data_IF_805261799561
#
_entry.id   IF_805261799561
#
_cell.length_a   1.000
_cell.length_b   1.000
_cell.length_c   1.000
_cell.angle_alpha   90.00
_cell.angle_beta   90.00
_cell.angle_gamma   90.00
#
_symmetry.space_group_name_H-M   'P 1'
#
loop_
_entity.id
_entity.type
_entity.pdbx_description
1 polymer ?
#
# COMPACT_ATOMS: atom_id res chain seq x y z
N UNK A 1 -29.97 -22.20 -52.65
CA UNK A 1 -30.63 -22.64 -51.63
C UNK A 1 -30.57 -24.17 -51.13
N UNK A 2 -29.20 -24.45 -50.56
CA UNK A 2 -29.24 -25.83 -49.93
C UNK A 2 -30.27 -25.70 -48.62
N UNK A 3 -31.26 -26.79 -48.50
CA UNK A 3 -32.58 -26.87 -48.15
C UNK A 3 -31.85 -26.88 -45.78
N UNK A 4 -32.25 -26.77 -44.92
CA UNK A 4 -32.10 -26.94 -43.87
C UNK A 4 -31.62 -28.31 -43.49
N UNK A 5 -32.61 -29.42 -44.08
CA UNK A 5 -32.31 -30.83 -43.94
C UNK A 5 -30.97 -31.01 -44.60
N UNK A 6 -30.94 -30.65 -45.64
CA UNK A 6 -29.65 -30.90 -46.66
C UNK A 6 -28.19 -30.43 -45.81
N UNK A 7 -28.20 -29.28 -45.29
CA UNK A 7 -27.16 -28.65 -44.30
C UNK A 7 -27.32 -29.45 -42.97
N UNK A 8 -28.17 -29.54 -42.21
CA UNK A 8 -28.02 -30.70 -41.12
C UNK A 8 -27.22 -32.01 -41.70
N UNK A 9 -27.85 -32.80 -42.58
CA UNK A 9 -27.07 -33.89 -43.06
C UNK A 9 -25.66 -34.42 -43.18
N UNK A 10 -25.03 -32.78 -43.70
CA UNK A 10 -23.71 -32.47 -44.19
C UNK A 10 -22.86 -32.56 -42.76
N UNK A 11 -23.43 -31.76 -41.95
CA UNK A 11 -23.39 -31.27 -40.39
C UNK A 11 -23.07 -33.02 -39.79
N UNK A 12 -23.87 -33.55 -39.37
CA UNK A 12 -23.62 -34.94 -39.24
C UNK A 12 -23.22 -36.12 -39.41
N UNK A 13 -23.02 -35.79 -41.07
CA UNK A 13 -21.93 -36.69 -41.61
C UNK A 13 -20.79 -36.44 -41.55
N UNK A 14 -20.15 -35.29 -41.28
CA UNK A 14 -19.28 -34.85 -40.80
C UNK A 14 -18.36 -35.48 -39.45
N UNK A 15 -19.45 -35.28 -38.75
CA UNK A 15 -19.54 -35.64 -37.79
C UNK A 15 -18.76 -37.27 -37.14
N UNK A 16 -19.33 -37.75 -38.15
CA UNK A 16 -19.51 -39.50 -37.94
C UNK A 16 -17.72 -40.01 -38.79
N UNK A 17 -16.96 -39.03 -39.31
CA UNK A 17 -15.99 -39.50 -39.79
C UNK A 17 -15.29 -39.88 -38.50
N UNK A 18 -14.56 -40.75 -38.94
CA UNK A 18 -13.27 -41.51 -38.02
C UNK A 18 -11.99 -40.74 -38.33
N UNK A 19 -11.94 -40.16 -36.78
CA UNK A 19 -10.78 -39.63 -36.75
C UNK A 19 -11.13 -38.03 -35.73
N UNK A 20 -9.63 -37.88 -35.05
CA UNK A 20 -10.12 -36.23 -34.28
C UNK A 20 -10.06 -35.71 -35.47
N UNK A 21 -11.63 -35.12 -34.98
CA UNK A 21 -12.28 -34.09 -35.29
C UNK A 21 -11.89 -32.67 -35.55
N UNK A 22 -10.42 -32.06 -35.61
CA UNK A 22 -10.33 -30.30 -35.38
C UNK A 22 -11.78 -29.38 -35.67
N UNK A 23 -12.28 -28.95 -34.61
CA UNK A 23 -13.68 -27.79 -34.36
C UNK A 23 -14.97 -28.65 -34.56
N UNK A 24 -14.90 -29.93 -33.97
CA UNK A 24 -16.27 -30.71 -33.75
C UNK A 24 -17.21 -29.52 -32.90
N UNK A 25 -16.41 -28.97 -31.74
CA UNK A 25 -17.90 -28.18 -31.17
C UNK A 25 -18.37 -27.31 -32.16
N UNK A 26 -17.73 -27.07 -32.92
CA UNK A 26 -18.50 -25.72 -33.97
C UNK A 26 -19.01 -26.26 -34.83
N UNK A 27 -19.34 -27.56 -35.31
CA UNK A 27 -20.42 -28.53 -36.06
C UNK A 27 -21.38 -28.31 -34.89
N UNK A 28 -21.12 -29.11 -34.03
CA UNK A 28 -22.31 -29.08 -32.91
C UNK A 28 -23.10 -27.70 -33.03
N UNK A 29 -22.19 -26.72 -32.77
CA UNK A 29 -23.28 -25.73 -32.79
C UNK A 29 -23.55 -25.06 -33.71
N UNK A 30 -23.42 -25.13 -35.09
CA UNK A 30 -24.07 -24.90 -36.34
C UNK A 30 -25.28 -25.88 -36.82
N UNK A 31 -25.23 -27.42 -36.21
CA UNK A 31 -26.44 -28.24 -35.95
C UNK A 31 -27.47 -27.71 -35.17
N UNK A 32 -26.92 -26.94 -33.96
CA UNK A 32 -28.03 -26.46 -32.90
C UNK A 32 -28.81 -25.55 -33.19
N UNK A 33 -28.25 -24.40 -34.11
CA UNK A 33 -28.68 -23.61 -34.87
C UNK A 33 -29.76 -23.83 -35.88
N UNK A 34 -29.61 -24.96 -37.00
CA UNK A 34 -30.45 -26.06 -38.11
C UNK A 34 -31.71 -26.51 -37.05
N UNK A 35 -31.48 -26.82 -36.13
CA UNK A 35 -32.53 -27.84 -35.33
C UNK A 35 -33.20 -26.78 -34.73
N UNK A 36 -32.92 -25.90 -34.30
CA UNK A 36 -33.69 -24.51 -34.16
C UNK A 36 -34.55 -24.18 -34.62
N UNK A 37 -33.69 -23.65 -36.27
CA UNK A 37 -34.77 -23.24 -37.32
C UNK A 37 -35.82 -24.48 -38.13
N UNK A 38 -35.60 -25.36 -37.45
CA UNK A 38 -36.69 -26.50 -37.35
C UNK A 38 -37.54 -26.74 -36.51
N UNK A 39 -37.69 -25.39 -35.54
CA UNK A 39 -38.23 -26.06 -33.90
C UNK A 39 -37.70 -27.08 -33.27
N UNK A 40 -37.05 -27.55 -33.73
CA UNK A 40 -36.19 -29.32 -32.66
C UNK A 40 -35.64 -28.53 -32.06
N UNK A 41 -36.52 -28.42 -30.63
CA UNK A 41 -35.68 -27.66 -29.36
C UNK A 41 -34.83 -28.88 -28.91
N UNK A 42 -35.36 -30.38 -28.56
CA UNK A 42 -34.91 -31.15 -27.86
C UNK A 42 -33.82 -31.52 -28.84
N UNK A 43 -33.12 -31.42 -30.12
CA UNK A 43 -31.92 -31.64 -30.66
C UNK A 43 -30.90 -30.60 -30.77
N UNK A 44 -31.61 -29.50 -31.17
CA UNK A 44 -31.19 -28.22 -30.57
C UNK A 44 -30.07 -28.15 -29.09
N UNK A 45 -30.92 -28.17 -28.19
CA UNK A 45 -30.40 -28.45 -26.43
C UNK A 45 -29.36 -29.35 -26.91
N UNK A 46 -29.28 -30.79 -27.13
CA UNK A 46 -28.39 -31.63 -27.01
C UNK A 46 -26.81 -31.35 -28.12
N UNK A 47 -27.29 -30.52 -29.05
CA UNK A 47 -26.11 -29.89 -29.51
C UNK A 47 -25.46 -28.98 -29.04
N UNK A 48 -26.17 -27.86 -28.37
CA UNK A 48 -25.54 -27.02 -27.85
C UNK A 48 -24.63 -27.96 -26.50
N UNK A 49 -25.33 -28.72 -25.63
CA UNK A 49 -24.62 -29.24 -24.62
C UNK A 49 -22.83 -29.79 -25.35
N UNK A 50 -22.93 -30.23 -26.26
CA UNK A 50 -22.20 -31.62 -27.12
C UNK A 50 -21.24 -30.07 -27.40
N UNK A 51 -21.63 -28.64 -27.71
CA UNK A 51 -20.72 -27.54 -28.65
C UNK A 51 -19.98 -27.36 -27.18
N UNK A 52 -20.22 -27.27 -26.11
CA UNK A 52 -19.85 -26.60 -25.10
C UNK A 52 -18.59 -27.62 -24.43
N UNK A 53 -18.87 -28.70 -24.45
CA UNK A 53 -18.11 -29.40 -23.74
C UNK A 53 -16.85 -29.90 -24.93
N UNK A 54 -17.23 -29.47 -26.10
CA UNK A 54 -15.84 -29.88 -27.50
C UNK A 54 -15.61 -28.24 -26.72
N UNK A 55 -15.66 -27.26 -26.98
CA UNK A 55 -15.03 -26.12 -26.75
C UNK A 55 -14.53 -25.61 -25.65
N UNK A 56 -14.71 -26.74 -24.25
CA UNK A 56 -13.94 -26.84 -23.45
C UNK A 56 -12.70 -27.63 -23.19
N UNK A 57 -12.99 -28.59 -24.20
CA UNK A 57 -11.40 -29.85 -24.73
C UNK A 57 -11.14 -29.17 -25.65
N UNK A 58 -10.98 -27.90 -26.50
CA UNK A 58 -10.44 -27.58 -27.82
C UNK A 58 -9.81 -26.65 -26.94
N UNK A 59 -9.93 -26.12 -25.31
CA UNK A 59 -9.43 -24.81 -24.76
C UNK A 59 -9.78 -23.33 -25.50
N UNK A 60 -11.28 -23.28 -26.14
CA UNK A 60 -11.88 -22.48 -27.08
C UNK A 60 -13.09 -22.17 -25.82
N UNK A 61 -12.39 -21.16 -25.00
CA UNK A 61 -13.15 -20.37 -23.91
C UNK A 61 -14.50 -19.30 -23.62
N UNK A 62 -14.02 -18.77 -25.20
CA UNK A 62 -15.19 -18.18 -25.45
C UNK A 62 -15.84 -18.47 -25.91
N UNK A 63 -16.17 -19.41 -26.84
CA UNK A 63 -16.72 -20.66 -27.51
C UNK A 63 -17.63 -21.06 -26.80
N UNK A 64 -17.67 -21.42 -25.22
CA UNK A 64 -17.85 -22.41 -24.54
C UNK A 64 -18.83 -21.22 -23.20
N UNK A 65 -18.30 -20.33 -23.24
CA UNK A 65 -18.82 -18.85 -22.53
C UNK A 65 -20.12 -18.60 -23.26
N UNK A 66 -19.89 -18.13 -24.33
CA UNK A 66 -20.73 -17.36 -25.28
C UNK A 66 -22.05 -18.39 -25.63
N UNK A 67 -22.47 -19.72 -25.71
CA UNK A 67 -23.18 -20.29 -25.34
C UNK A 67 -24.27 -20.74 -24.38
N UNK A 68 -22.99 -20.69 -23.23
CA UNK A 68 -23.46 -21.06 -21.64
C UNK A 68 -24.55 -19.52 -21.39
N UNK A 69 -23.84 -18.25 -21.95
CA UNK A 69 -24.49 -17.08 -21.73
C UNK A 69 -26.14 -17.20 -22.08
N UNK A 70 -25.55 -17.63 -23.37
CA UNK A 70 -26.69 -17.47 -24.41
C UNK A 70 -28.43 -18.53 -23.92
N UNK A 71 -28.10 -19.95 -23.40
CA UNK A 71 -28.71 -20.84 -23.33
C UNK A 71 -28.29 -21.76 -21.84
N UNK A 72 -27.74 -21.05 -21.41
CA UNK A 72 -27.01 -22.12 -20.26
C UNK A 72 -27.37 -21.04 -18.69
N UNK A 73 -26.33 -20.94 -17.87
CA UNK A 73 -26.23 -20.63 -16.65
C UNK A 73 -25.33 -19.71 -16.75
N UNK A 74 -25.31 -18.05 -15.72
CA UNK A 74 -24.04 -17.66 -15.40
C UNK A 74 -22.68 -18.68 -14.31
N UNK A 75 -23.99 -19.34 -13.61
CA UNK A 75 -22.47 -20.29 -12.63
C UNK A 75 -21.68 -20.84 -13.42
N UNK A 76 -22.47 -21.48 -14.61
CA UNK A 76 -21.23 -22.12 -15.28
C UNK A 76 -20.06 -21.36 -16.47
N UNK A 77 -20.38 -19.84 -16.35
CA UNK A 77 -19.91 -19.35 -17.56
C UNK A 77 -18.57 -19.05 -16.57
N UNK A 78 -19.31 -18.73 -15.17
CA UNK A 78 -18.04 -18.74 -13.89
C UNK A 78 -17.40 -19.51 -14.13
N UNK A 79 -17.97 -21.13 -13.66
CA UNK A 79 -16.50 -22.45 -13.85
C UNK A 79 -15.91 -22.36 -14.35
N UNK A 80 -16.35 -21.81 -15.92
CA UNK A 80 -15.40 -22.20 -16.73
C UNK A 80 -14.47 -21.14 -17.15
N UNK A 81 -14.56 -19.67 -16.82
CA UNK A 81 -13.24 -18.75 -16.89
C UNK A 81 -12.70 -18.54 -15.56
N UNK A 82 -13.21 -19.11 -14.25
CA UNK A 82 -11.60 -20.01 -13.31
C UNK A 82 -11.29 -20.94 -13.80
N UNK A 83 -11.85 -21.90 -14.00
CA UNK A 83 -11.03 -22.81 -14.40
C UNK A 83 -10.06 -22.85 -15.40
N UNK A 84 -10.21 -21.80 -16.62
CA UNK A 84 -9.64 -21.30 -17.60
C UNK A 84 -8.15 -20.46 -17.04
N UNK A 85 -8.79 -19.37 -16.07
CA UNK A 85 -7.94 -18.83 -15.40
C UNK A 85 -6.63 -19.81 -14.53
N UNK A 86 -7.37 -20.60 -13.69
CA UNK A 86 -6.61 -21.41 -13.15
C UNK A 86 -5.44 -22.24 -14.00
N UNK A 87 -5.78 -22.57 -15.25
CA UNK A 87 -4.89 -23.40 -16.18
C UNK A 87 -3.91 -22.27 -16.78
N UNK A 88 -4.26 -20.82 -17.31
CA UNK A 88 -3.46 -20.12 -17.64
C UNK A 88 -2.22 -19.59 -16.45
N UNK A 89 -2.58 -19.35 -15.24
CA UNK A 89 -2.15 -19.38 -14.15
C UNK A 89 -0.95 -20.27 -14.04
N UNK A 90 -1.49 -21.22 -14.07
CA UNK A 90 -0.43 -22.64 -13.97
C UNK A 90 0.79 -22.63 -14.80
N UNK A 91 -0.09 -22.49 -16.00
CA UNK A 91 1.14 -22.24 -17.41
C UNK A 91 1.84 -21.31 -17.73
N UNK A 92 2.05 -20.23 -16.26
CA UNK A 92 2.71 -18.97 -16.37
C UNK A 92 2.06 -17.71 -17.13
N UNK A 93 1.29 -18.29 -18.06
CA UNK A 93 0.30 -17.02 -18.36
C UNK A 93 -0.79 -15.68 -17.75
N UNK A 94 0.16 -15.30 -16.96
CA UNK A 94 -0.56 -14.47 -15.75
C UNK A 94 -1.60 -13.32 -15.98
N UNK A 95 -0.91 -12.32 -17.59
CA UNK A 95 -1.79 -12.01 -17.73
C UNK A 95 -3.30 -12.09 -18.26
N UNK A 96 -2.57 -13.36 -19.11
CA UNK A 96 -4.33 -13.68 -19.43
C UNK A 96 -5.49 -14.76 -18.85
N UNK A 97 -4.57 -15.22 -17.41
CA UNK A 97 -5.32 -15.66 -16.11
C UNK A 97 -5.89 -14.75 -15.66
N UNK A 98 -5.39 -13.26 -15.31
CA UNK A 98 -6.38 -12.53 -14.87
C UNK A 98 -7.36 -11.55 -14.96
N UNK A 99 -7.55 -11.81 -17.08
CA UNK A 99 -8.61 -11.41 -17.67
C UNK A 99 -9.62 -12.47 -17.38
N UNK A 100 -9.54 -13.49 -17.27
CA UNK A 100 -10.30 -14.63 -16.71
C UNK A 100 -11.35 -14.42 -15.48
N UNK A 101 -10.04 -14.03 -14.86
CA UNK A 101 -10.55 -13.93 -13.08
C UNK A 101 -11.90 -12.57 -13.28
N UNK A 102 -11.26 -11.53 -14.46
CA UNK A 102 -11.81 -10.35 -14.19
C UNK A 102 -13.48 -10.73 -14.38
N UNK A 103 -13.63 -11.06 -15.97
CA UNK A 103 -14.92 -11.80 -16.57
C UNK A 103 -15.51 -12.77 -15.65
N UNK A 104 -14.86 -13.54 -14.68
CA UNK A 104 -15.50 -14.63 -13.97
C UNK A 104 -16.40 -14.05 -12.90
N UNK A 105 -15.58 -12.66 -12.30
CA UNK A 105 -16.11 -11.98 -11.04
C UNK A 105 -17.40 -10.97 -11.52
N UNK A 106 -16.92 -10.03 -12.85
CA UNK A 106 -18.44 -10.12 -13.32
C UNK A 106 -19.69 -10.44 -13.30
N UNK A 107 -19.37 -11.50 -14.29
CA UNK A 107 -20.54 -12.88 -14.40
C UNK A 107 -21.09 -12.77 -12.92
N UNK A 108 -20.04 -13.16 -11.77
CA UNK A 108 -20.85 -13.43 -10.52
C UNK A 108 -21.74 -12.48 -9.60
N UNK A 109 -21.16 -11.06 -10.17
CA UNK A 109 -21.92 -9.37 -9.95
C UNK A 109 -23.19 -9.71 -10.50
N UNK A 110 -23.41 -10.11 -12.11
CA UNK A 110 -24.37 -9.73 -12.86
C UNK A 110 -25.39 -11.13 -12.28
N UNK A 111 -24.63 -12.25 -12.10
CA UNK A 111 -25.66 -13.33 -10.99
C UNK A 111 -26.23 -13.11 -9.67
N UNK A 112 -25.54 -11.82 -9.26
CA UNK A 112 -26.14 -11.64 -7.93
C UNK A 112 -25.59 -12.03 -6.77
N UNK A 113 -24.31 -13.15 -6.67
CA UNK A 113 -23.44 -13.73 -5.97
C UNK A 113 -22.12 -12.93 -5.61
N UNK A 114 -22.48 -11.67 -4.94
CA UNK A 114 -21.53 -11.06 -4.44
C UNK A 114 -20.27 -11.05 -3.63
N UNK A 115 -20.60 -12.06 -2.67
CA UNK A 115 -19.45 -13.11 -2.29
C UNK A 115 -18.62 -14.11 -2.64
N UNK A 116 -18.80 -15.02 -3.99
CA UNK A 116 -18.23 -15.49 -5.18
C UNK A 116 -17.39 -14.01 -5.81
N UNK A 117 -18.29 -13.01 -5.95
CA UNK A 117 -17.71 -12.17 -7.26
C UNK A 117 -16.49 -11.30 -6.17
N UNK A 118 -16.48 -11.35 -5.02
CA UNK A 118 -14.85 -10.96 -3.83
C UNK A 118 -14.38 -11.87 -3.75
N UNK A 119 -14.22 -13.81 -4.05
CA UNK A 119 -13.37 -14.18 -4.22
C UNK A 119 -12.45 -14.42 -5.16
N UNK A 120 -13.47 -14.31 -6.39
CA UNK A 120 -12.56 -14.48 -7.58
C UNK A 120 -12.04 -12.95 -7.69
N UNK A 121 -12.31 -11.98 -7.60
CA UNK A 121 -11.63 -10.35 -7.60
C UNK A 121 -10.25 -10.74 -6.18
N UNK A 122 -10.31 -11.52 -5.21
CA UNK A 122 -9.45 -11.73 -4.52
C UNK A 122 -8.31 -12.79 -5.31
N UNK A 123 -8.57 -13.66 -5.54
CA UNK A 123 -7.73 -14.38 -7.20
C UNK A 123 -7.21 -13.58 -7.95
N UNK A 124 -7.53 -12.39 -8.70
CA UNK A 124 -7.35 -11.55 -9.73
C UNK A 124 -6.43 -10.76 -8.89
N UNK A 125 -6.76 -10.42 -8.21
CA UNK A 125 -5.91 -9.51 -7.17
C UNK A 125 -4.34 -10.19 -6.64
N UNK A 126 -4.47 -11.26 -6.47
CA UNK A 126 -3.71 -12.26 -6.48
C UNK A 126 -2.57 -11.91 -7.51
N UNK A 127 -2.84 -12.38 -8.26
CA UNK A 127 -2.15 -12.66 -9.50
C UNK A 127 -1.33 -11.15 -10.07
N UNK A 128 -2.24 -10.29 -10.39
CA UNK A 128 -1.48 -8.55 -9.81
C UNK A 128 -0.78 -8.75 -9.00
N UNK A 129 -0.60 -8.67 -7.82
CA UNK A 129 0.73 -8.54 -7.11
C UNK A 129 1.00 -9.23 -7.01
N UNK A 130 1.66 -10.79 -7.52
CA UNK A 130 2.58 -11.39 -7.51
C UNK A 130 3.28 -11.15 -9.24
N UNK A 131 2.63 -10.41 -10.02
CA UNK A 131 2.91 -9.77 -11.68
C UNK A 131 4.36 -8.79 -11.28
N UNK A 132 5.41 -9.18 -12.16
CA UNK A 132 6.47 -8.32 -11.99
C UNK A 132 6.16 -6.90 -12.87
N UNK A 133 5.12 -7.14 -13.95
CA UNK A 133 4.55 -5.77 -15.16
C UNK A 133 4.81 -4.61 -14.38
N UNK A 134 5.33 -3.72 -14.99
CA UNK A 134 5.93 -2.60 -14.57
C UNK A 134 5.25 -0.94 -15.09
N UNK A 135 3.81 -1.87 -16.27
CA UNK A 135 2.46 -1.57 -16.56
C UNK A 135 1.74 -1.62 -16.45
N UNK A 136 1.21 -1.88 -14.63
CA UNK A 136 0.17 -2.41 -14.29
C UNK A 136 -0.61 -0.57 -14.07
N UNK A 137 -2.15 -0.78 -14.17
CA UNK A 137 -2.87 0.23 -14.16
C UNK A 137 -2.85 0.41 -12.36
N UNK A 138 -2.07 1.17 -12.05
CA UNK A 138 -1.79 1.34 -10.54
C UNK A 138 -3.11 1.76 -10.02
N UNK A 139 -4.15 2.53 -10.88
CA UNK A 139 -5.63 3.13 -10.16
C UNK A 139 -6.56 2.16 -10.32
N UNK A 140 -6.61 0.85 -11.54
CA UNK A 140 -7.52 -0.52 -11.15
C UNK A 140 -7.18 -1.30 -9.93
N UNK A 141 -5.58 -1.42 -10.01
CA UNK A 141 -5.03 -2.57 -9.02
C UNK A 141 -5.58 -1.89 -7.69
N UNK A 142 -5.73 -0.82 -6.97
CA UNK A 142 -5.67 0.16 -5.65
C UNK A 142 -7.60 -0.48 -5.50
N UNK A 143 -7.67 0.37 -7.06
CA UNK A 143 -9.29 -0.20 -6.50
C UNK A 143 -10.08 -1.67 -6.35
N UNK A 144 -9.29 -2.38 -7.25
CA UNK A 144 -10.03 -3.78 -6.99
C UNK A 144 -9.25 -4.23 -5.34
N UNK A 145 -8.00 -4.00 -4.19
CA UNK A 145 -8.13 -4.03 -3.26
C UNK A 145 -8.56 -3.39 -2.59
N UNK A 146 -9.38 -2.57 -2.89
CA UNK A 146 -10.49 -1.49 -2.06
C UNK A 146 -11.73 -2.56 -1.91
N UNK A 147 -12.32 -3.13 -3.35
CA UNK A 147 -13.37 -3.84 -3.50
C UNK A 147 -13.15 -5.69 -2.93
N UNK A 148 -12.01 -6.06 -2.73
CA UNK A 148 -11.92 -7.24 -2.43
C UNK A 148 -12.18 -6.81 -0.73
N UNK A 149 -11.28 -6.05 -0.06
CA UNK A 149 -11.56 -5.27 1.30
C UNK A 149 -10.84 -6.10 2.46
N UNK A 150 -9.51 -6.70 1.92
CA UNK A 150 -8.61 -7.06 2.77
C UNK A 150 -7.50 -5.86 2.48
N UNK A 151 -7.57 -5.61 4.15
CA UNK A 151 -6.81 -4.66 4.20
C UNK A 151 -5.11 -5.20 4.28
N UNK A 152 -4.94 -6.46 4.06
CA UNK A 152 -2.95 -7.01 4.01
C UNK A 152 -2.83 -6.55 2.34
N UNK A 153 -3.85 -7.16 1.84
CA UNK A 153 -3.54 -7.26 0.19
C UNK A 153 -3.75 -5.32 -0.35
N UNK A 154 -4.74 -4.62 0.43
CA UNK A 154 -4.70 -3.36 0.20
C UNK A 154 -3.08 -2.74 0.06
N UNK A 155 -2.76 -2.93 1.59
CA UNK A 155 -1.19 -2.49 1.91
C UNK A 155 0.06 -2.98 1.10
N UNK A 156 -0.24 -4.41 0.44
CA UNK A 156 0.98 -4.54 -0.57
C UNK A 156 0.90 -4.05 -1.84
N UNK A 157 -0.84 -3.52 -2.15
CA UNK A 157 -0.87 -3.01 -3.13
C UNK A 157 -0.33 -1.62 -3.33
N UNK A 158 -0.28 -0.78 -2.47
CA UNK A 158 0.33 0.70 -1.90
C UNK A 158 1.89 -0.09 -2.13
N UNK A 159 2.36 -0.76 -1.61
CA UNK A 159 3.69 -1.18 -1.23
C UNK A 159 4.10 -1.35 -3.06
N UNK A 160 3.24 -2.03 -3.61
CA UNK A 160 3.91 -2.57 -5.08
C UNK A 160 3.83 -1.11 -5.49
N UNK A 161 3.07 -0.58 -5.84
CA UNK A 161 3.24 1.05 -6.12
C UNK A 161 3.91 2.72 -6.18
N UNK A 162 4.90 2.25 -5.17
CA UNK A 162 5.87 2.86 -3.97
C UNK A 162 4.82 4.17 -3.64
N UNK A 163 3.77 3.59 -2.24
CA UNK A 163 3.19 4.48 -1.86
C UNK A 163 2.94 4.35 -0.73
N UNK A 164 4.20 4.27 -0.18
CA UNK A 164 4.54 4.24 1.28
C UNK A 164 3.20 4.84 2.38
N UNK A 165 3.42 6.37 2.07
CA UNK A 165 2.38 7.17 2.83
C UNK A 165 0.94 6.31 3.04
N UNK A 166 0.26 5.54 1.83
CA UNK A 166 -0.59 5.28 2.54
C UNK A 166 -0.62 3.46 2.75
N UNK A 167 0.12 2.72 2.09
CA UNK A 167 0.55 1.60 3.03
C UNK A 167 0.71 2.01 4.32
N UNK A 168 1.17 2.75 5.32
CA UNK A 168 1.57 3.14 6.44
C UNK A 168 0.12 3.63 7.14
N UNK A 169 -0.75 4.83 6.41
CA UNK A 169 -1.62 4.95 6.75
C UNK A 169 -3.14 3.65 7.05
N UNK A 170 -3.08 2.79 6.64
CA UNK A 170 -3.58 1.96 6.65
C UNK A 170 -3.41 0.41 7.08
N UNK A 171 -1.59 0.58 7.20
CA UNK A 171 -1.09 -0.29 8.52
C UNK A 171 -1.56 0.31 10.01
N UNK A 172 -1.57 1.39 9.86
CA UNK A 172 -1.64 1.92 11.57
C UNK A 172 -2.99 1.66 11.37
N UNK A 173 -4.26 1.94 10.70
CA UNK A 173 -5.17 1.75 11.17
C UNK A 173 -6.01 0.66 11.85
N UNK A 174 -5.46 -0.67 10.97
CA UNK A 174 -5.49 -1.81 11.23
C UNK A 174 -4.88 -2.72 12.55
N UNK A 175 -4.37 -1.56 13.26
CA UNK A 175 -3.24 -1.85 14.39
C UNK A 175 -1.78 -2.46 13.62
N UNK A 176 -1.46 -2.81 12.92
CA UNK A 176 -0.39 -3.19 12.12
C UNK A 176 1.20 -2.36 12.63
N UNK A 177 1.43 -2.19 14.17
CA UNK A 177 2.26 -1.24 14.42
C UNK A 177 3.75 -1.45 13.46
N UNK A 178 4.17 -2.71 13.45
CA UNK A 178 5.57 -2.95 13.30
C UNK A 178 5.59 -2.84 11.35
N UNK A 179 4.26 -3.44 10.67
CA UNK A 179 4.56 -3.42 9.67
C UNK A 179 4.71 -1.61 8.68
N UNK A 180 3.92 -1.06 9.95
CA UNK A 180 3.69 0.13 9.44
C UNK A 180 5.30 1.17 9.75
N UNK A 181 6.15 0.79 10.90
CA UNK A 181 7.30 1.11 10.88
C UNK A 181 8.17 0.43 10.08
N UNK A 182 8.01 -0.54 9.59
CA UNK A 182 9.10 -1.18 8.14
C UNK A 182 8.63 -0.22 7.20
N UNK A 183 7.66 0.08 6.99
CA UNK A 183 7.11 1.03 5.37
C UNK A 183 7.94 1.68 6.11
N UNK A 184 7.22 2.65 7.12
CA UNK A 184 8.25 3.97 6.94
C UNK A 184 9.75 4.05 7.47
N UNK A 185 10.74 2.99 7.79
CA UNK A 185 12.02 3.04 7.57
C UNK A 185 12.47 2.94 6.28
N UNK A 186 11.67 1.77 5.56
CA UNK A 186 11.82 1.89 4.07
C UNK A 186 11.85 3.58 3.35
N UNK A 187 11.20 4.37 3.77
CA UNK A 187 10.78 5.98 2.76
C UNK A 187 12.29 6.70 3.10
N UNK A 188 12.88 7.45 2.42
CA UNK A 188 13.86 8.21 2.06
C UNK A 188 13.42 9.38 3.13
N UNK A 189 14.36 9.71 3.73
CA UNK A 189 14.55 11.10 4.89
C UNK A 189 13.87 11.85 4.24
N UNK A 190 12.53 12.58 4.05
CA UNK A 190 12.04 13.29 3.77
C UNK A 190 10.57 14.01 4.58
N UNK A 191 10.26 15.04 3.80
CA UNK A 191 9.17 16.35 4.39
C UNK A 191 7.98 15.23 4.68
N UNK A 192 7.48 14.01 4.14
CA UNK A 192 6.67 13.03 4.42
C UNK A 192 6.70 12.85 5.51
N UNK A 193 7.84 12.05 6.29
CA UNK A 193 8.05 11.58 7.37
C UNK A 193 7.64 12.76 8.81
N UNK A 194 7.68 13.78 8.51
CA UNK A 194 7.11 14.91 9.18
C UNK A 194 5.90 15.01 9.34
N UNK A 195 5.40 14.92 8.24
CA UNK A 195 3.51 14.28 8.02
C UNK A 195 3.18 12.95 8.74
N UNK A 196 3.88 12.31 8.35
CA UNK A 196 3.38 10.97 9.26
C UNK A 196 3.73 10.82 10.59
N UNK A 197 4.63 11.21 11.32
CA UNK A 197 5.07 11.35 12.66
C UNK A 197 3.89 12.42 13.63
N UNK A 198 3.43 13.39 12.36
CA UNK A 198 2.21 14.37 12.95
C UNK A 198 1.19 13.50 12.81
N UNK A 199 0.68 12.92 12.60
CA UNK A 199 -0.43 11.79 12.41
C UNK A 199 -0.20 10.62 13.00
N UNK A 200 0.94 10.17 13.25
CA UNK A 200 0.78 9.27 14.31
C UNK A 200 0.60 9.84 15.68
N UNK A 201 1.18 11.06 16.01
CA UNK A 201 0.55 12.14 17.29
C UNK A 201 -0.11 12.10 17.25
N UNK A 202 -1.32 12.53 16.45
CA UNK A 202 -2.36 12.65 16.39
C UNK A 202 -3.54 11.55 16.68
N UNK A 203 -3.16 10.59 16.46
CA UNK A 203 -3.65 8.86 16.64
C UNK A 203 -2.87 8.73 18.22
N UNK A 204 -2.05 9.04 18.79
CA UNK A 204 -1.69 8.86 20.15
C UNK A 204 -0.51 7.88 20.23
N UNK A 205 0.35 7.70 19.25
CA UNK A 205 1.11 6.47 18.84
C UNK A 205 2.53 7.38 19.55
N UNK A 206 3.19 7.59 20.58
CA UNK A 206 3.79 9.04 20.97
C UNK A 206 5.46 7.99 20.79
N UNK A 207 5.37 6.89 21.07
CA UNK A 207 6.69 5.98 20.83
C UNK A 207 6.98 5.97 19.40
N UNK A 208 5.99 5.76 18.53
CA UNK A 208 6.03 5.74 16.86
C UNK A 208 6.66 7.21 16.32
N UNK A 209 6.26 8.15 16.94
CA UNK A 209 6.63 9.14 16.32
C UNK A 209 7.56 9.61 16.79
N UNK A 210 8.08 9.30 17.87
CA UNK A 210 9.17 9.31 18.30
C UNK A 210 10.42 8.39 17.45
N UNK A 211 10.28 7.83 16.87
CA UNK A 211 10.78 6.83 15.99
C UNK A 211 11.06 7.27 14.48
N UNK A 212 9.87 7.91 14.81
CA UNK A 212 9.61 8.05 13.07
C UNK A 212 10.57 9.87 13.03
N UNK A 213 10.35 10.61 13.85
CA UNK A 213 11.12 12.10 14.23
C UNK A 213 12.89 11.67 13.76
N UNK A 214 13.27 10.56 14.87
CA UNK A 214 14.93 10.20 14.71
C UNK A 214 14.81 9.79 13.51
N UNK A 215 14.52 9.03 12.68
CA UNK A 215 14.70 8.71 11.79
C UNK A 215 14.71 9.50 10.56
N UNK A 216 13.84 10.61 10.96
CA UNK A 216 13.57 11.44 9.95
C UNK A 216 14.52 12.86 9.71
N UNK A 217 15.49 12.80 11.01
CA UNK A 217 16.53 13.84 10.86
C UNK A 217 15.88 14.99 11.97
N UNK A 218 14.82 14.75 12.79
CA UNK A 218 13.97 15.89 13.21
C UNK A 218 14.67 15.91 14.65
N UNK A 219 15.54 16.04 15.18
CA UNK A 219 15.70 15.41 16.69
C UNK A 219 15.11 16.06 17.63
N UNK A 220 15.28 17.65 16.92
CA UNK A 220 14.49 18.77 17.74
C UNK A 220 12.51 18.49 18.22
N UNK A 221 12.10 17.93 16.87
CA UNK A 221 10.60 17.70 16.97
C UNK A 221 10.49 16.16 17.82
N UNK A 222 12.08 15.37 17.86
CA UNK A 222 11.36 13.94 18.88
C UNK A 222 11.87 14.77 19.99
N UNK A 223 12.89 15.78 20.18
CA UNK A 223 13.22 15.68 21.95
C UNK A 223 11.93 16.32 22.66
N UNK A 224 11.23 17.89 21.67
CA UNK A 224 10.05 18.47 22.43
C UNK A 224 8.84 17.51 22.72
N UNK A 225 8.81 16.52 21.57
CA UNK A 225 7.76 15.52 21.75
C UNK A 225 7.96 14.41 23.30
N UNK A 226 9.37 14.45 23.50
CA UNK A 226 9.31 13.10 24.46
C UNK A 226 9.41 13.92 26.03
N UNK A 227 9.61 15.27 25.66
CA UNK A 227 9.26 16.47 26.92
C UNK A 227 7.54 16.28 27.36
N UNK A 228 6.96 16.65 26.48
CA UNK A 228 5.63 16.67 25.80
C UNK A 228 4.82 15.44 27.07
N UNK A 229 5.39 14.69 26.45
CA UNK A 229 4.78 13.22 26.60
C UNK A 229 5.28 12.05 27.94
N UNK A 230 6.45 12.95 28.34
CA UNK A 230 6.79 12.57 30.10
C UNK A 230 7.80 11.54 29.85
N UNK A 231 8.48 11.34 28.72
CA UNK A 231 10.07 11.16 28.09
C UNK A 231 11.16 11.75 28.43
N UNK A 232 10.99 13.18 29.24
CA UNK A 232 12.18 13.40 29.72
C UNK A 232 13.53 13.12 29.58
N UNK A 233 14.01 12.25 30.04
CA UNK A 233 15.30 11.46 29.33
C UNK A 233 15.77 10.77 28.60
N UNK A 234 15.05 10.34 27.46
CA UNK A 234 15.06 10.10 25.76
C UNK A 234 15.44 11.78 25.29
N UNK A 235 14.32 12.65 25.61
CA UNK A 235 14.78 13.80 25.20
C UNK A 235 16.49 14.37 25.44
N UNK A 236 16.29 14.23 26.73
CA UNK A 236 17.66 14.63 27.05
C UNK A 236 18.86 13.81 26.25
N UNK A 237 19.23 12.94 26.22
CA UNK A 237 20.06 11.70 25.49
C UNK A 237 19.30 12.37 24.49
N UNK A 238 18.78 12.80 23.51
CA UNK A 238 18.78 13.36 21.99
C UNK A 238 19.09 14.85 22.36
N UNK A 239 19.28 15.57 23.10
CA UNK A 239 19.74 17.00 23.09
C UNK A 239 21.30 16.89 23.37
N UNK A 240 21.54 16.05 24.35
CA UNK A 240 22.67 16.45 24.67
C UNK A 240 24.31 15.30 23.78
N UNK A 241 24.02 14.76 23.03
CA UNK A 241 24.12 14.11 21.63
C UNK A 241 24.66 15.02 20.44
N UNK A 242 23.66 16.01 20.41
CA UNK A 242 23.83 16.82 19.60
C UNK A 242 24.33 18.51 20.61
N UNK A 243 24.95 18.27 21.26
CA UNK A 243 25.22 19.34 21.88
C UNK A 243 26.88 19.13 22.42
N UNK A 244 26.84 17.71 22.49
CA UNK A 244 28.48 17.72 22.83
C UNK A 244 29.24 17.00 21.45
N UNK A 245 28.36 16.74 20.02
CA UNK A 245 29.40 16.65 18.37
C UNK A 245 29.56 18.25 18.27
N UNK A 246 31.23 17.73 17.79
CA UNK A 246 31.44 19.01 16.74
C UNK A 246 31.27 19.08 15.64
N UNK A 247 30.80 20.51 15.06
CA UNK A 247 29.92 20.12 13.83
C UNK A 247 31.30 20.90 13.04
N UNK A 248 31.00 20.30 12.01
CA UNK A 248 32.45 20.42 11.05
C UNK A 248 32.52 21.89 10.51
N UNK A 249 31.48 22.12 10.38
CA UNK A 249 31.14 23.72 9.41
C UNK A 249 30.51 24.59 9.98
N UNK A 250 31.02 24.78 11.24
CA UNK A 250 30.76 26.26 12.25
C UNK A 250 28.96 26.85 12.13
N UNK A 251 28.33 25.88 12.04
CA UNK A 251 26.86 26.11 12.62
C UNK A 251 26.93 25.72 14.12
N UNK A 252 26.89 26.68 14.78
CA UNK A 252 27.07 26.76 16.38
C UNK A 252 25.64 25.92 17.13
N UNK A 253 25.65 25.25 17.51
CA UNK A 253 24.94 23.83 17.97
C UNK A 253 23.61 25.27 18.57
N UNK A 254 22.64 24.95 18.02
CA UNK A 254 20.99 25.49 18.05
C UNK A 254 20.69 25.91 19.41
N UNK A 255 20.84 26.93 19.89
CA UNK A 255 20.45 26.92 21.41
C UNK A 255 19.07 26.50 21.98
N UNK A 256 18.12 25.86 21.21
CA UNK A 256 17.07 25.83 21.51
C UNK A 256 17.18 24.09 22.21
N UNK A 257 18.05 23.52 22.02
CA UNK A 257 18.55 21.92 22.03
C UNK A 257 19.01 22.48 23.70
N UNK A 258 20.03 23.48 24.01
CA UNK A 258 20.08 23.54 25.32
C UNK A 258 18.94 23.70 26.35
N UNK A 259 18.46 24.30 25.98
CA UNK A 259 16.97 24.53 26.34
C UNK A 259 16.08 23.61 26.56
N UNK A 260 15.64 22.66 25.53
CA UNK A 260 14.93 21.71 25.33
C UNK A 260 16.11 20.50 26.87
N UNK A 261 17.14 20.85 26.71
CA UNK A 261 18.15 19.51 27.44
C UNK A 261 18.11 20.11 28.73
N UNK A 262 18.00 21.26 29.46
CA UNK A 262 17.61 21.90 30.60
C UNK A 262 16.29 21.35 31.11
N UNK A 263 15.02 21.87 29.94
CA UNK A 263 13.69 21.47 30.53
C UNK A 263 13.62 19.98 30.95
N UNK A 264 14.48 19.09 30.23
CA UNK A 264 14.44 17.90 30.29
C UNK A 264 14.80 17.51 32.15
N UNK A 265 15.99 17.67 32.01
CA UNK A 265 16.82 17.52 33.28
C UNK A 265 15.57 18.34 34.63
N UNK A 266 15.67 19.23 34.29
CA UNK A 266 14.64 19.99 35.51
C UNK A 266 13.48 18.58 35.92
N UNK A 267 12.75 18.49 34.50
CA UNK A 267 11.36 17.52 34.67
C UNK A 267 12.02 16.21 35.10
N UNK A 268 12.89 15.65 35.75
CA UNK A 268 13.47 14.50 35.86
C UNK A 268 14.31 14.97 37.62
N UNK A 269 14.51 16.37 37.88
CA UNK A 269 14.36 16.40 39.10
C UNK A 269 16.39 16.51 39.21
N UNK A 270 17.06 16.63 37.65
CA UNK A 270 18.43 16.23 38.02
C UNK A 270 18.74 18.23 37.78
N UNK A 271 19.18 18.84 39.33
CA UNK A 271 19.32 19.63 39.34
C UNK A 271 21.18 19.96 38.98
N UNK A 272 22.20 19.19 39.09
CA UNK A 272 23.82 19.18 38.49
C UNK A 272 23.68 19.37 37.11
N UNK A 273 23.19 18.46 36.83
CA UNK A 273 22.80 18.34 35.11
C UNK A 273 22.23 19.38 34.33
N UNK A 274 21.23 19.84 35.09
CA UNK A 274 20.50 21.36 34.08
C UNK A 274 21.85 22.37 34.75
N UNK A 275 22.27 22.36 35.59
CA UNK A 275 23.45 23.50 35.73
C UNK A 275 24.63 23.38 34.76
N UNK A 276 25.01 21.68 34.90
CA UNK A 276 26.24 21.59 33.67
C UNK A 276 26.09 22.36 32.46
N UNK A 277 25.02 22.08 32.16
CA UNK A 277 24.12 21.57 30.61
C UNK A 277 24.06 23.79 30.26
N UNK A 278 23.45 24.02 31.39
CA UNK A 278 23.06 25.94 31.36
C UNK A 278 24.92 26.57 31.12
N UNK A 279 25.82 26.18 32.44
CA UNK A 279 26.92 26.66 32.01
C UNK A 279 27.76 26.54 30.84
N UNK A 280 27.77 25.15 30.24
CA UNK A 280 27.99 24.62 28.71
C UNK A 280 27.53 25.69 27.59
N UNK A 281 26.28 25.93 27.77
CA UNK A 281 25.19 26.87 26.99
C UNK A 281 26.19 28.40 27.28
N UNK A 282 26.02 28.87 28.26
CA UNK A 282 26.93 30.26 28.86
C UNK A 282 27.99 30.57 28.41
N UNK A 283 28.97 29.76 28.39
CA UNK A 283 30.46 29.41 28.27
C UNK A 283 30.63 29.11 26.80
N UNK A 284 30.06 28.43 25.63
CA UNK A 284 29.59 28.60 24.16
C UNK A 284 29.32 29.40 23.62
N UNK A 285 28.27 30.31 23.88
CA UNK A 285 27.62 31.13 23.42
C UNK A 285 28.34 32.66 23.49
N UNK A 286 28.85 32.70 24.62
CA UNK A 286 29.44 33.63 24.99
C UNK A 286 31.16 33.85 24.40
N UNK A 287 31.60 32.66 24.06
CA UNK A 287 32.68 32.44 22.84
C UNK A 287 32.41 32.76 21.57
N UNK A 288 30.99 32.62 21.49
CA UNK A 288 30.83 33.28 20.26
C UNK A 288 30.36 34.79 19.75
N UNK A 289 30.38 35.67 20.86
CA UNK A 289 29.74 36.98 20.85
C UNK A 289 28.38 37.21 20.98
N UNK A 290 27.60 35.73 21.18
CA UNK A 290 26.07 35.37 21.17
C UNK A 290 25.73 36.00 22.49
N UNK A 291 26.16 37.30 23.12
CA UNK A 291 25.77 37.30 24.54
C UNK A 291 24.22 37.59 25.17
N UNK A 292 23.47 38.22 24.06
CA UNK A 292 22.08 37.70 24.43
C UNK A 292 21.53 36.62 24.49
N UNK A 293 22.36 35.44 23.99
CA UNK A 293 21.56 34.01 24.28
C UNK A 293 22.32 33.67 25.62
N UNK A 294 23.66 34.14 25.99
CA UNK A 294 24.55 33.50 26.85
C UNK A 294 23.65 34.47 28.38
N UNK A 295 23.15 35.52 28.12
CA UNK A 295 22.20 36.23 29.39
C UNK A 295 20.97 35.42 29.66
N UNK A 296 20.51 34.95 28.91
CA UNK A 296 18.84 34.28 28.46
C UNK A 296 19.44 33.08 29.87
N UNK A 297 20.30 32.06 29.44
CA UNK A 297 20.66 31.26 30.29
C UNK A 297 21.59 31.34 31.44
N UNK A 298 22.34 32.48 31.59
CA UNK A 298 22.72 32.94 32.81
C UNK A 298 21.00 33.26 34.10
N UNK A 299 20.06 33.79 33.21
CA UNK A 299 18.96 34.16 34.18
C UNK A 299 18.36 32.84 34.57
N UNK A 300 18.50 32.03 33.44
CA UNK A 300 17.84 30.64 33.81
C UNK A 300 18.27 30.05 34.71
N UNK A 301 19.45 30.08 35.08
CA UNK A 301 20.43 29.58 36.53
C UNK A 301 20.13 30.25 37.39
N UNK A 302 19.56 31.54 37.44
CA UNK A 302 19.62 32.13 38.33
C UNK A 302 21.02 33.52 39.16
N UNK A 303 21.62 33.45 38.02
CA UNK A 303 22.67 34.36 37.95
C UNK A 303 22.63 35.55 37.20
N UNK A 304 22.12 36.25 38.20
CA UNK A 304 21.61 37.70 37.65
C UNK A 304 22.68 38.85 37.63
N UNK A 305 23.78 38.61 37.87
CA UNK A 305 24.97 39.66 37.89
C UNK A 305 25.54 39.57 36.29
N UNK A 306 25.77 38.20 35.91
CA UNK A 306 26.48 37.41 34.67
C UNK A 306 24.97 37.96 34.00
N UNK A 307 24.07 37.51 33.62
CA UNK A 307 23.13 37.90 33.00
C UNK A 307 22.91 39.27 32.30
N UNK A 308 23.41 40.09 33.87
CA UNK A 308 23.35 41.84 33.16
C UNK A 308 24.16 42.15 32.41
N UNK A 309 25.45 41.96 32.71
CA UNK A 309 27.11 41.72 32.17
C UNK A 309 26.54 41.25 30.70
N UNK A 310 25.80 40.09 30.36
CA UNK A 310 25.83 39.99 28.84
C UNK A 310 24.87 40.55 27.99
N UNK A 311 23.67 40.92 28.74
CA UNK A 311 23.15 42.14 27.92
C UNK A 311 23.55 43.26 28.12
N UNK A 312 24.29 43.91 28.79
CA UNK A 312 25.55 45.19 28.35
C UNK A 312 26.23 44.93 26.91
N UNK A 313 26.89 44.22 27.16
CA UNK A 313 28.00 43.09 26.12
C UNK A 313 27.03 43.31 24.82
N UNK A 314 25.86 42.58 24.78
CA UNK A 314 24.52 42.72 23.71
C UNK A 314 24.44 43.99 23.30
N UNK A 315 24.33 44.82 23.77
CA UNK A 315 23.95 46.55 23.26
C UNK A 315 24.54 46.88 22.78
N UNK A 316 26.42 46.30 23.03
CA UNK A 316 27.02 47.18 22.45
C UNK A 316 27.15 47.75 20.88
N UNK A 317 27.83 48.55 20.24
CA UNK A 317 27.49 48.38 18.62
C UNK A 317 28.47 47.69 18.43
N UNK A 318 28.16 46.76 17.90
CA UNK A 318 29.01 45.86 16.76
C UNK A 318 30.03 46.54 15.80
N UNK A 319 30.62 46.17 15.86
CA UNK A 319 32.10 46.76 15.31
C UNK A 319 32.75 45.72 13.88
#
# INVERSE_FOLDING_TARGET
>A
YVGVERAIKVYEDALQKEGPLPNSAHYHEELAHLYEEQGNSDSAKKHIKLAIAGYEEEGAVYGAVNLERRYGTLDNVIKILVRAAEVKEAAGGGNYGRLLYHQAAEAAEEAGNLENARQIHEKELDSLLRESCWRLDKEGVITLAKKVGNKDKLIAAYEKFDLPQEAFKVALQEGYTDRAMEICFKMSVTEELSKLAKFTLDKGYQNMTLRIYEHAGLEKEAAKTAIQYGNPQKALEICELKIDTPHENGYYGDADYYDLAMDAASRIGDKERRELIGRKAIHKFSALGEFSVSARFAEKLGDNERARTYTLLASLPKV
#
